data_IF_234254529962
#
_entry.id   IF_234254529962
#
_cell.length_a   1.000
_cell.length_b   1.000
_cell.length_c   1.000
_cell.angle_alpha   90.00
_cell.angle_beta   90.00
_cell.angle_gamma   90.00
#
_symmetry.space_group_name_H-M   'P 1'
#
loop_
_entity.id
_entity.type
_entity.pdbx_description
1 polymer ?
#
# COMPACT_ATOMS: atom_id res chain seq x y z
N UNK A 1 30.21 22.52 -7.03
CA UNK A 1 28.38 22.27 -6.52
C UNK A 1 27.66 21.62 -7.61
N UNK A 2 26.80 20.21 -6.83
CA UNK A 2 26.15 19.48 -7.95
C UNK A 2 25.44 18.90 -6.29
N UNK A 3 24.22 19.46 -6.73
CA UNK A 3 22.83 19.32 -6.00
C UNK A 3 22.63 17.69 -6.11
N UNK A 4 22.54 17.08 -5.18
CA UNK A 4 22.03 15.09 -5.06
C UNK A 4 20.67 15.83 -4.91
N UNK A 5 19.28 15.13 -5.45
CA UNK A 5 18.13 15.23 -5.67
C UNK A 5 18.05 13.89 -4.53
N UNK A 6 16.84 15.09 -3.44
CA UNK A 6 16.61 13.90 -2.34
C UNK A 6 15.54 12.75 -2.95
N UNK A 7 15.56 11.47 -2.93
CA UNK A 7 14.64 10.64 -3.20
C UNK A 7 13.59 10.71 -1.71
N UNK A 8 12.37 10.93 -2.59
CA UNK A 8 11.16 10.92 -1.22
C UNK A 8 10.65 9.82 -1.15
N UNK A 9 10.76 8.93 0.03
CA UNK A 9 10.21 8.10 0.29
C UNK A 9 8.92 7.81 1.26
N UNK A 10 7.27 7.86 0.74
CA UNK A 10 6.01 7.67 0.69
C UNK A 10 5.36 6.01 1.01
N UNK A 11 4.91 6.28 2.14
CA UNK A 11 4.32 4.60 2.12
C UNK A 11 2.94 4.97 2.36
N UNK A 12 2.41 4.53 1.38
CA UNK A 12 0.93 4.41 0.99
C UNK A 12 0.24 3.03 1.61
N UNK A 13 -0.60 2.65 2.60
CA UNK A 13 -1.00 1.87 3.31
C UNK A 13 -2.90 2.60 2.74
N UNK A 14 -3.46 1.50 1.81
CA UNK A 14 -4.88 1.75 1.01
C UNK A 14 -5.19 0.12 1.88
N UNK A 15 -6.03 0.64 3.42
CA UNK A 15 -6.89 0.04 3.74
C UNK A 15 -8.40 0.23 3.23
N UNK A 16 -8.62 -0.59 2.56
CA UNK A 16 -10.76 -0.69 2.33
C UNK A 16 -11.14 -1.79 2.94
N UNK A 17 -11.87 -1.26 4.39
CA UNK A 17 -12.03 -2.05 5.31
C UNK A 17 -12.43 -1.29 6.35
N UNK A 18 -13.81 -1.15 6.65
CA UNK A 18 -14.33 -0.52 8.17
C UNK A 18 -13.52 -0.54 9.61
N UNK A 19 -12.82 0.72 9.56
CA UNK A 19 -12.14 0.80 10.99
C UNK A 19 -13.16 1.43 11.82
N UNK A 20 -14.08 0.21 12.81
CA UNK A 20 -14.41 0.57 13.80
C UNK A 20 -13.76 1.42 14.41
N UNK A 21 -13.97 2.40 15.16
CA UNK A 21 -13.11 3.53 16.43
C UNK A 21 -13.75 2.56 17.47
N UNK A 22 -13.19 1.55 17.80
CA UNK A 22 -12.96 1.26 19.30
C UNK A 22 -12.38 1.98 20.17
N UNK A 23 -12.82 3.00 20.66
CA UNK A 23 -12.66 3.76 22.01
C UNK A 23 -13.19 2.55 23.05
N UNK A 24 -11.91 1.71 23.47
CA UNK A 24 -12.16 1.20 24.20
C UNK A 24 -11.84 2.11 25.87
N UNK A 25 -12.32 1.78 26.79
CA UNK A 25 -12.04 3.09 27.78
C UNK A 25 -10.57 2.49 28.14
N UNK A 26 -10.21 3.61 28.90
CA UNK A 26 -8.49 3.82 29.26
C UNK A 26 -8.09 3.13 30.53
N UNK A 27 -9.02 1.89 30.85
CA UNK A 27 -8.91 1.33 32.44
C UNK A 27 -8.98 0.07 32.09
N UNK A 28 -7.56 -0.87 31.37
CA UNK A 28 -6.63 -2.04 31.21
C UNK A 28 -5.69 -2.32 30.66
N UNK A 29 -4.99 -1.78 30.49
CA UNK A 29 -3.39 -1.93 29.85
C UNK A 29 -2.76 -1.60 31.35
N UNK A 30 -2.04 -2.62 32.04
CA UNK A 30 -1.20 -2.84 33.15
C UNK A 30 -0.10 -3.33 32.13
N UNK A 31 0.63 -2.41 31.43
CA UNK A 31 2.14 -2.36 31.18
C UNK A 31 2.82 -1.82 32.16
N UNK A 32 3.41 -3.19 32.80
CA UNK A 32 4.67 -2.98 33.32
C UNK A 32 5.86 -2.55 32.72
N UNK A 33 6.17 -1.15 32.37
CA UNK A 33 7.15 -0.40 32.17
C UNK A 33 8.32 -0.52 33.47
N UNK A 34 9.60 -0.49 33.63
CA UNK A 34 10.47 -0.07 34.43
C UNK A 34 10.38 0.89 34.40
N UNK A 35 10.54 1.66 35.89
CA UNK A 35 10.03 3.02 36.24
C UNK A 35 11.62 3.77 35.96
N UNK A 36 11.39 4.28 34.37
CA UNK A 36 12.46 5.15 33.98
C UNK A 36 12.39 6.57 34.29
N UNK A 37 14.08 7.12 34.69
CA UNK A 37 14.24 8.39 35.30
C UNK A 37 13.21 9.50 34.74
N UNK A 38 12.52 9.69 33.49
CA UNK A 38 11.73 10.11 32.85
C UNK A 38 10.44 10.43 33.64
N UNK A 39 9.56 8.96 33.53
CA UNK A 39 8.79 9.14 34.74
C UNK A 39 8.93 9.96 36.44
N UNK A 40 9.90 9.28 36.84
CA UNK A 40 10.57 10.52 38.40
C UNK A 40 10.61 11.64 37.67
N UNK A 41 10.88 12.31 36.55
CA UNK A 41 11.16 13.66 36.08
C UNK A 41 10.05 14.03 36.16
N UNK A 42 9.41 13.84 35.29
CA UNK A 42 7.76 14.27 35.62
C UNK A 42 6.85 14.19 36.44
N UNK A 43 7.20 13.28 37.71
CA UNK A 43 6.04 13.01 38.97
C UNK A 43 6.75 14.29 39.86
N UNK A 44 8.04 14.82 40.37
CA UNK A 44 8.92 16.14 40.26
C UNK A 44 8.55 17.23 39.88
N UNK A 45 8.08 17.56 38.50
CA UNK A 45 8.17 18.48 37.90
C UNK A 45 6.12 18.67 38.70
N UNK A 46 5.48 17.73 38.59
CA UNK A 46 3.81 17.94 39.07
C UNK A 46 3.91 18.28 40.16
N UNK A 47 4.58 17.78 41.05
CA UNK A 47 4.40 17.77 42.85
C UNK A 47 5.07 19.55 42.62
N UNK A 48 5.91 19.99 42.07
CA UNK A 48 6.46 21.62 42.46
C UNK A 48 5.28 22.08 41.63
N UNK A 49 4.73 21.91 40.80
CA UNK A 49 3.21 22.96 40.17
C UNK A 49 2.63 23.13 40.88
N UNK A 50 1.88 21.83 41.64
CA UNK A 50 0.78 21.41 42.99
C UNK A 50 1.47 22.64 43.70
N UNK A 51 2.61 22.47 44.50
CA UNK A 51 2.99 23.39 45.65
C UNK A 51 2.79 24.53 45.27
N UNK A 52 2.88 25.50 43.96
CA UNK A 52 2.64 26.52 43.67
C UNK A 52 1.72 27.14 43.61
N UNK A 53 0.37 26.52 43.34
CA UNK A 53 -0.82 26.91 43.27
C UNK A 53 -1.64 26.66 44.71
N UNK A 54 -1.22 26.14 45.72
CA UNK A 54 -1.82 25.88 47.32
C UNK A 54 -2.05 26.97 47.68
N UNK A 55 -1.42 28.55 47.24
CA UNK A 55 -1.92 29.63 47.91
C UNK A 55 -2.72 30.87 47.37
N UNK A 56 -3.83 29.93 46.06
CA UNK A 56 -4.57 31.24 45.43
C UNK A 56 -5.88 30.39 45.39
N UNK A 57 -6.45 30.58 46.38
CA UNK A 57 -7.97 30.35 46.71
C UNK A 57 -8.81 31.49 46.80
N UNK A 58 -9.45 31.41 45.37
CA UNK A 58 -10.61 31.97 45.26
C UNK A 58 -10.60 32.45 43.25
N UNK A 59 -11.09 31.85 42.64
CA UNK A 59 -12.02 31.20 41.50
C UNK A 59 -11.88 30.12 40.75
N UNK A 60 -12.91 29.30 41.72
CA UNK A 60 -13.47 28.05 41.06
C UNK A 60 -13.63 28.24 39.54
N UNK A 61 -12.47 28.50 38.85
CA UNK A 61 -13.02 28.54 37.03
C UNK A 61 -12.47 27.16 36.80
N UNK A 62 -13.38 26.08 36.28
CA UNK A 62 -13.34 25.15 35.86
C UNK A 62 -12.74 25.68 34.25
N UNK A 63 -11.13 25.85 34.15
CA UNK A 63 -10.68 26.08 33.25
C UNK A 63 -9.55 24.86 33.64
N UNK A 64 -10.15 23.87 33.21
CA UNK A 64 -9.25 23.07 32.40
C UNK A 64 -8.97 23.58 30.95
N UNK A 65 -7.67 24.34 31.07
CA UNK A 65 -7.08 24.67 29.50
C UNK A 65 -6.64 23.66 29.66
N UNK A 66 -7.22 22.20 28.83
CA UNK A 66 -6.17 21.57 28.06
C UNK A 66 -5.45 22.36 27.67
N UNK A 67 -4.21 22.15 27.67
CA UNK A 67 -3.06 22.75 27.04
C UNK A 67 -2.43 21.69 25.80
N UNK A 68 -2.96 22.04 25.21
CA UNK A 68 -2.83 21.13 23.33
C UNK A 68 -0.54 21.80 23.34
N UNK A 69 0.03 20.73 23.52
CA UNK A 69 1.74 21.17 23.21
C UNK A 69 1.59 20.71 21.35
N UNK A 70 1.77 21.83 21.20
CA UNK A 70 2.27 21.76 19.87
C UNK A 70 3.70 22.13 19.57
N UNK A 71 4.19 20.76 19.18
CA UNK A 71 5.60 21.26 18.49
C UNK A 71 5.87 20.82 17.15
N UNK A 72 6.60 21.85 16.78
CA UNK A 72 6.76 22.34 15.51
C UNK A 72 8.03 22.86 15.21
N UNK A 73 9.16 22.17 16.23
CA UNK A 73 10.57 21.90 15.96
C UNK A 73 10.85 20.92 14.94
N UNK A 74 10.09 19.96 14.48
CA UNK A 74 10.06 18.71 13.28
C UNK A 74 9.67 18.10 13.29
N UNK A 75 8.79 17.92 11.67
CA UNK A 75 7.94 16.94 11.48
C UNK A 75 8.20 15.31 11.91
N UNK A 76 7.03 14.88 12.45
CA UNK A 76 7.48 13.15 12.46
C UNK A 76 7.71 12.69 11.44
N UNK A 77 7.17 12.92 10.56
CA UNK A 77 7.09 12.11 9.11
C UNK A 77 6.59 12.95 8.14
N UNK A 78 7.03 13.22 6.62
CA UNK A 78 6.02 13.48 5.50
C UNK A 78 5.46 12.29 4.99
N UNK A 79 4.37 12.91 4.28
CA UNK A 79 3.00 11.63 3.89
C UNK A 79 3.17 12.44 2.35
N UNK A 80 2.81 11.39 1.40
CA UNK A 80 2.77 11.79 0.07
C UNK A 80 1.57 12.37 -0.24
N UNK A 81 1.37 13.62 -1.05
CA UNK A 81 0.66 14.40 -1.60
C UNK A 81 -0.85 13.94 -2.28
N UNK A 82 -0.82 12.35 -2.72
CA UNK A 82 -1.82 11.70 -2.91
C UNK A 82 -2.05 10.97 -1.31
N UNK A 83 -1.81 11.25 -0.21
CA UNK A 83 -2.03 10.63 1.07
C UNK A 83 -4.19 10.33 1.11
N UNK A 84 -4.46 11.15 0.88
CA UNK A 84 -5.77 10.75 0.57
C UNK A 84 -6.11 10.45 -0.69
N UNK A 85 -6.06 8.93 -0.62
CA UNK A 85 -6.30 8.38 -2.30
C UNK A 85 -7.60 7.32 -2.16
N UNK A 86 -7.97 7.38 -3.15
CA UNK A 86 -9.63 5.86 -2.95
C UNK A 86 -9.57 4.88 -3.76
N UNK A 87 -10.48 3.99 -3.36
CA UNK A 87 -10.70 2.92 -3.83
C UNK A 87 -12.00 2.45 -5.00
N UNK A 88 -12.23 1.61 -5.69
CA UNK A 88 -13.38 1.12 -6.39
C UNK A 88 -13.08 -0.62 -5.87
N UNK A 89 -14.31 -1.20 -5.70
CA UNK A 89 -14.27 -2.34 -5.72
C UNK A 89 -14.39 -3.27 -7.27
N UNK A 90 -13.03 -3.83 -7.52
CA UNK A 90 -13.00 -4.89 -8.74
C UNK A 90 -14.42 -5.64 -9.38
N UNK A 91 -15.16 -5.86 -7.98
CA UNK A 91 -16.86 -6.70 -8.82
C UNK A 91 -17.62 -5.73 -9.09
N UNK A 92 -17.29 -4.42 -9.24
CA UNK A 92 -18.46 -3.80 -10.09
C UNK A 92 -18.18 -3.85 -11.69
N UNK A 93 -16.82 -4.06 -12.06
CA UNK A 93 -16.52 -4.31 -13.21
C UNK A 93 -17.45 -5.27 -13.81
N UNK A 94 -17.71 -6.10 -13.03
CA UNK A 94 -18.76 -7.46 -13.45
C UNK A 94 -20.27 -7.32 -13.90
N UNK A 95 -20.81 -5.65 -12.80
CA UNK A 95 -21.73 -5.08 -13.22
C UNK A 95 -21.60 -3.71 -14.35
N UNK A 96 -20.85 -3.78 -14.63
CA UNK A 96 -20.42 -2.71 -15.86
C UNK A 96 -20.44 -1.20 -15.16
N UNK A 97 -19.91 -1.37 -13.82
CA UNK A 97 -19.35 0.04 -13.26
C UNK A 97 -20.82 0.62 -12.43
N UNK A 98 -21.75 -0.86 -12.57
CA UNK A 98 -23.04 0.12 -12.22
C UNK A 98 -22.47 0.46 -10.56
N UNK A 99 -23.36 1.97 -10.90
CA UNK A 99 -23.64 3.11 -9.75
C UNK A 99 -22.36 4.33 -10.08
N UNK A 100 -21.49 4.06 -10.73
CA UNK A 100 -20.68 4.88 -11.38
C UNK A 100 -20.46 5.26 -12.91
N UNK A 101 -21.01 6.51 -13.11
CA UNK A 101 -20.69 6.84 -14.68
C UNK A 101 -19.64 8.01 -14.24
N UNK A 102 -18.56 7.39 -14.88
CA UNK A 102 -17.40 8.04 -14.92
C UNK A 102 -17.32 9.43 -16.11
N UNK A 103 -18.31 9.58 -16.71
CA UNK A 103 -18.45 10.45 -17.53
C UNK A 103 -19.38 11.53 -16.80
N UNK A 104 -20.46 11.70 -15.90
CA UNK A 104 -21.05 12.47 -14.90
C UNK A 104 -20.36 13.71 -14.65
N UNK A 105 -20.55 14.85 -14.55
CA UNK A 105 -19.87 16.08 -14.13
C UNK A 105 -19.65 16.26 -12.37
N UNK A 106 -20.55 15.18 -11.89
CA UNK A 106 -20.82 15.03 -10.80
C UNK A 106 -19.46 14.57 -10.14
N UNK A 107 -19.47 13.61 -10.66
CA UNK A 107 -18.26 12.34 -10.12
C UNK A 107 -17.41 13.24 -10.85
N UNK A 108 -16.89 13.64 -11.65
CA UNK A 108 -15.72 14.22 -12.22
C UNK A 108 -15.03 15.07 -11.35
N UNK A 109 -16.41 16.46 -10.63
CA UNK A 109 -16.30 17.44 -9.84
C UNK A 109 -15.54 17.11 -8.12
N UNK A 110 -16.41 16.14 -8.19
CA UNK A 110 -16.09 15.18 -6.62
C UNK A 110 -14.34 14.79 -6.61
N UNK A 111 -13.98 13.92 -7.72
CA UNK A 111 -12.92 13.41 -7.59
C UNK A 111 -11.78 14.74 -8.36
N UNK A 112 -12.24 15.42 -8.50
CA UNK A 112 -10.99 16.77 -9.48
C UNK A 112 -10.84 17.35 -7.65
N UNK A 113 -12.23 17.72 -7.01
CA UNK A 113 -11.70 18.62 -5.53
C UNK A 113 -11.04 17.17 -4.35
N UNK A 114 -10.32 16.24 -4.79
CA UNK A 114 -9.59 15.56 -3.93
C UNK A 114 -8.23 15.50 -4.57
N UNK A 115 -7.77 16.36 -5.75
CA UNK A 115 -6.37 16.29 -6.90
C UNK A 115 -5.87 17.00 -5.48
N UNK A 116 -4.59 16.39 -5.44
CA UNK A 116 -3.43 15.11 -5.84
C UNK A 116 -4.17 13.92 -5.78
N UNK A 117 -4.52 12.91 -5.96
CA UNK A 117 -5.29 11.34 -5.86
C UNK A 117 -4.67 10.55 -6.49
N UNK A 118 -4.57 8.87 -5.85
CA UNK A 118 -4.47 8.07 -6.63
C UNK A 118 -6.12 7.17 -6.72
N UNK A 119 -6.74 6.61 -7.78
CA UNK A 119 -7.52 5.42 -7.61
C UNK A 119 -7.12 4.39 -8.01
N UNK A 120 -7.28 3.40 -6.49
CA UNK A 120 -6.57 1.66 -7.09
C UNK A 120 -8.44 0.94 -7.10
N UNK A 121 -8.26 0.34 -8.22
CA UNK A 121 -9.12 -0.18 -8.67
C UNK A 121 -8.83 -2.12 -7.99
N UNK A 122 -10.03 -2.77 -7.44
CA UNK A 122 -8.90 -3.96 -6.65
C UNK A 122 -9.88 -4.30 -5.45
N UNK A 123 -9.84 -5.18 -4.74
CA UNK A 123 -10.23 -5.87 -4.03
C UNK A 123 -10.41 -7.76 -4.06
N UNK A 124 -11.10 -8.21 -3.43
CA UNK A 124 -11.33 -9.68 -3.30
C UNK A 124 -12.00 -10.29 -5.13
N UNK A 125 -13.00 -9.78 -5.05
CA UNK A 125 -13.10 -10.12 -6.93
C UNK A 125 -12.38 -9.76 -7.79
N UNK A 126 -10.77 -9.17 -7.67
CA UNK A 126 -9.61 -8.69 -8.56
C UNK A 126 -9.26 -10.32 -8.91
N UNK A 127 -9.18 -11.30 -8.23
CA UNK A 127 -8.91 -12.52 -8.03
C UNK A 127 -9.18 -13.46 -9.23
N UNK A 128 -10.84 -12.82 -9.33
CA UNK A 128 -11.45 -13.83 -10.44
C UNK A 128 -12.19 -13.25 -11.55
N UNK A 129 -11.27 -11.70 -11.72
CA UNK A 129 -11.38 -10.77 -13.11
C UNK A 129 -10.29 -11.46 -14.30
N UNK A 130 -10.73 -11.24 -15.39
CA UNK A 130 -10.26 -11.85 -16.64
C UNK A 130 -10.15 -10.91 -17.27
N UNK A 131 -9.01 -9.99 -18.04
CA UNK A 131 -9.17 -9.35 -19.31
C UNK A 131 -9.66 -9.74 -20.62
N UNK A 132 -10.37 -9.88 -21.04
CA UNK A 132 -10.90 -10.71 -22.32
C UNK A 132 -11.11 -9.73 -23.30
N UNK A 133 -9.81 -9.30 -24.83
CA UNK A 133 -10.41 -8.72 -25.55
C UNK A 133 -11.16 -9.45 -26.86
N UNK A 134 -11.12 -10.93 -25.81
CA UNK A 134 -12.28 -11.54 -27.77
C UNK A 134 -13.01 -12.28 -27.19
N UNK A 135 -14.22 -11.78 -27.56
CA UNK A 135 -15.98 -12.24 -27.54
C UNK A 135 -16.11 -13.54 -27.11
N UNK A 136 -15.51 -14.43 -27.14
CA UNK A 136 -15.79 -15.90 -27.70
C UNK A 136 -14.27 -16.72 -26.70
N UNK A 137 -14.39 -16.48 -25.43
CA UNK A 137 -14.19 -17.98 -24.54
C UNK A 137 -14.73 -17.79 -23.20
N UNK A 138 -15.13 -19.37 -23.40
CA UNK A 138 -16.34 -20.03 -22.19
C UNK A 138 -15.34 -19.71 -20.53
N UNK A 139 -16.21 -18.83 -19.62
CA UNK A 139 -15.23 -18.13 -18.80
C UNK A 139 -15.99 -19.47 -17.62
N UNK A 140 -15.17 -20.33 -16.72
CA UNK A 140 -15.36 -20.98 -15.65
C UNK A 140 -16.60 -20.72 -14.57
N UNK A 141 -17.70 -20.84 -14.15
CA UNK A 141 -18.56 -20.44 -13.32
C UNK A 141 -18.08 -19.36 -12.40
N UNK A 142 -16.96 -19.20 -12.08
CA UNK A 142 -16.50 -17.94 -10.92
C UNK A 142 -15.62 -17.05 -11.61
N UNK A 143 -15.52 -16.94 -12.44
CA UNK A 143 -14.64 -15.98 -13.23
C UNK A 143 -15.46 -15.01 -14.05
N UNK A 144 -15.20 -13.52 -14.05
CA UNK A 144 -16.00 -12.59 -15.06
C UNK A 144 -15.02 -12.10 -15.69
N UNK A 145 -15.47 -11.26 -17.00
CA UNK A 145 -14.45 -10.32 -17.21
C UNK A 145 -14.73 -9.20 -17.72
N UNK A 146 -13.80 -8.09 -17.51
CA UNK A 146 -13.18 -7.19 -18.44
C UNK A 146 -13.04 -6.51 -19.51
N UNK A 147 -14.07 -5.77 -20.08
CA UNK A 147 -14.18 -5.82 -21.74
C UNK A 147 -12.76 -4.42 -22.28
N UNK A 148 -12.20 -4.42 -23.30
CA UNK A 148 -11.04 -3.32 -23.30
C UNK A 148 -12.37 -1.81 -22.97
N UNK A 149 -13.38 -1.96 -23.38
CA UNK A 149 -14.15 -0.63 -23.32
C UNK A 149 -14.09 -0.48 -21.93
N UNK A 150 -14.54 -0.93 -20.76
CA UNK A 150 -14.53 -1.00 -19.42
C UNK A 150 -13.30 -0.46 -18.92
N UNK A 151 -11.85 -0.90 -19.48
CA UNK A 151 -10.64 -0.07 -18.99
C UNK A 151 -10.64 0.92 -19.50
N UNK A 152 -10.90 1.30 -21.21
CA UNK A 152 -11.41 2.63 -21.58
C UNK A 152 -11.67 3.92 -20.98
N UNK A 153 -12.93 3.03 -19.99
CA UNK A 153 -13.69 4.13 -19.22
C UNK A 153 -12.98 4.40 -18.14
N UNK A 154 -11.79 3.58 -17.29
CA UNK A 154 -11.68 3.77 -16.27
C UNK A 154 -10.29 5.00 -16.15
N UNK A 155 -9.77 4.20 -17.30
CA UNK A 155 -8.38 5.38 -17.56
C UNK A 155 -8.54 6.62 -18.27
N UNK A 156 -9.56 6.52 -18.90
CA UNK A 156 -9.98 8.04 -19.27
C UNK A 156 -10.49 9.13 -18.31
N UNK A 157 -11.09 8.41 -17.38
CA UNK A 157 -11.68 8.85 -16.38
C UNK A 157 -10.29 9.43 -15.27
N UNK A 158 -9.39 9.01 -14.83
CA UNK A 158 -8.44 9.19 -14.13
C UNK A 158 -7.85 10.58 -14.60
N UNK A 159 -7.52 9.82 -16.06
CA UNK A 159 -6.59 11.21 -17.04
C UNK A 159 -7.36 12.54 -17.16
N UNK A 160 -8.77 12.47 -17.21
CA UNK A 160 -9.73 13.46 -16.80
C UNK A 160 -9.39 14.17 -15.85
N UNK A 161 -9.33 13.36 -14.50
CA UNK A 161 -9.78 14.19 -12.98
C UNK A 161 -7.90 14.64 -12.52
N UNK A 162 -7.00 13.83 -13.57
CA UNK A 162 -5.64 14.29 -12.62
C UNK A 162 -4.97 13.76 -11.93
N UNK A 163 -5.70 12.05 -11.84
CA UNK A 163 -5.13 11.00 -10.97
C UNK A 163 -4.33 9.85 -11.44
N UNK A 164 -3.21 9.30 -10.69
CA UNK A 164 -2.65 8.42 -10.92
C UNK A 164 -3.56 7.06 -10.66
N UNK A 165 -3.07 5.81 -11.28
CA UNK A 165 -3.97 4.64 -11.33
C UNK A 165 -3.07 3.63 -10.77
N UNK A 166 -3.76 2.84 -9.81
CA UNK A 166 -3.34 1.51 -9.69
C UNK A 166 -4.46 0.50 -10.09
N UNK A 167 -4.11 -0.69 -10.58
CA UNK A 167 -5.03 -1.78 -10.57
C UNK A 167 -4.35 -3.38 -10.28
N UNK A 168 -5.53 -3.96 -9.75
CA UNK A 168 -4.83 -5.26 -9.43
C UNK A 168 -5.31 -6.45 -10.19
N UNK A 169 -4.10 -6.99 -10.62
CA UNK A 169 -4.32 -8.26 -11.26
C UNK A 169 -4.54 -9.35 -10.58
N UNK A 170 -5.10 -10.21 -11.36
CA UNK A 170 -5.49 -11.74 -10.96
C UNK A 170 -3.92 -12.51 -10.56
N UNK A 171 -4.24 -13.27 -8.81
CA UNK A 171 -2.71 -13.87 -8.90
C UNK A 171 -3.61 -15.39 -8.85
N UNK A 172 -4.55 -15.73 -8.79
CA UNK A 172 -5.09 -16.87 -9.06
C UNK A 172 -4.98 -17.30 -10.23
N UNK A 173 -4.45 -16.85 -11.33
CA UNK A 173 -4.12 -17.77 -12.47
C UNK A 173 -2.96 -18.47 -11.98
N UNK A 174 -2.91 -19.60 -12.20
CA UNK A 174 -2.21 -20.46 -12.10
C UNK A 174 -1.30 -21.72 -13.54
N UNK A 175 -0.22 -21.54 -13.53
CA UNK A 175 0.16 -22.81 -14.14
C UNK A 175 0.27 -24.12 -13.24
N UNK A 176 -0.17 -25.35 -14.34
CA UNK A 176 -0.71 -26.53 -13.86
C UNK A 176 0.46 -26.88 -12.86
N UNK A 177 0.35 -27.71 -11.28
CA UNK A 177 1.16 -28.51 -10.89
C UNK A 177 2.20 -29.33 -11.73
N UNK A 178 3.36 -29.34 -11.53
CA UNK A 178 3.95 -28.86 -10.53
C UNK A 178 4.88 -27.64 -10.41
N UNK A 179 4.47 -26.93 -11.41
CA UNK A 179 4.93 -25.38 -11.74
C UNK A 179 4.06 -24.19 -10.66
N UNK A 180 2.99 -24.58 -10.24
CA UNK A 180 2.00 -23.49 -9.59
C UNK A 180 2.42 -21.82 -9.38
N UNK A 181 3.07 -21.57 -10.34
CA UNK A 181 3.44 -20.32 -10.64
C UNK A 181 2.25 -19.57 -11.32
N UNK A 182 2.22 -18.06 -10.97
CA UNK A 182 1.44 -17.35 -11.95
C UNK A 182 1.69 -17.60 -13.35
N UNK A 183 0.32 -17.34 -14.01
CA UNK A 183 -0.17 -17.75 -15.30
C UNK A 183 -0.27 -16.68 -15.67
N UNK A 184 0.84 -15.74 -16.15
CA UNK A 184 0.95 -14.35 -16.71
C UNK A 184 0.31 -13.93 -17.91
N UNK A 185 0.06 -14.74 -18.68
CA UNK A 185 -0.73 -14.35 -19.79
C UNK A 185 -1.99 -13.38 -20.26
N UNK A 186 -2.45 -13.56 -19.39
CA UNK A 186 -3.54 -12.63 -19.11
C UNK A 186 -3.28 -11.44 -18.26
N UNK A 187 -2.60 -11.05 -17.50
CA UNK A 187 -1.98 -9.99 -17.38
C UNK A 187 -1.09 -9.22 -18.65
N UNK A 188 -0.16 -10.39 -18.94
CA UNK A 188 0.65 -9.42 -20.40
C UNK A 188 -0.62 -9.03 -21.31
N UNK A 189 -1.24 -9.54 -21.86
CA UNK A 189 -2.68 -8.76 -22.80
C UNK A 189 -2.97 -8.02 -22.08
N UNK A 190 -3.26 -7.27 -20.82
CA UNK A 190 -3.77 -6.64 -20.32
C UNK A 190 -2.62 -5.11 -20.40
N UNK A 191 -1.73 -5.39 -19.82
CA UNK A 191 -0.58 -3.75 -20.04
C UNK A 191 0.07 -4.02 -21.07
N UNK A 192 0.16 -5.06 -22.63
CA UNK A 192 0.03 -4.54 -23.85
C UNK A 192 -1.14 -3.93 -24.29
N UNK A 193 -2.12 -4.47 -23.70
CA UNK A 193 -3.47 -3.27 -24.35
C UNK A 193 -3.39 -2.07 -23.95
N UNK A 194 -2.77 -1.77 -22.42
CA UNK A 194 -2.48 -0.09 -22.15
C UNK A 194 -1.05 0.52 -22.42
N UNK A 195 -0.29 -0.05 -23.01
CA UNK A 195 0.75 0.23 -23.75
C UNK A 195 0.28 0.78 -24.73
N UNK A 196 -0.63 0.06 -25.66
CA UNK A 196 -0.98 0.10 -27.36
C UNK A 196 -2.15 1.74 -27.19
N UNK A 197 -2.77 1.69 -26.06
CA UNK A 197 -3.53 3.32 -25.61
C UNK A 197 -3.09 4.20 -25.15
N UNK A 198 -1.78 4.04 -24.69
CA UNK A 198 -0.36 4.87 -24.35
C UNK A 198 -0.81 5.31 -22.81
N UNK A 199 -1.94 4.52 -21.99
CA UNK A 199 -2.70 4.51 -20.48
C UNK A 199 -1.41 4.35 -19.49
N UNK A 200 -1.04 5.16 -18.62
CA UNK A 200 -0.16 5.31 -17.64
C UNK A 200 -0.80 4.69 -16.13
N UNK A 201 -0.38 3.41 -15.78
CA UNK A 201 -1.19 2.59 -15.38
C UNK A 201 -0.24 2.13 -13.79
N UNK A 202 -0.40 1.93 -12.90
CA UNK A 202 0.42 0.88 -11.34
C UNK A 202 -0.21 -0.24 -11.33
N UNK A 203 0.39 -0.83 -11.11
CA UNK A 203 0.43 -2.57 -10.80
C UNK A 203 0.29 -3.11 -9.45
N UNK A 204 -0.60 -3.78 -8.85
CA UNK A 204 -0.75 -4.45 -7.92
C UNK A 204 -1.09 -5.95 -8.21
N UNK A 205 -0.53 -7.22 -8.12
CA UNK A 205 -0.46 -8.79 -8.08
C UNK A 205 -1.22 -9.23 -7.12
N UNK A 206 -3.05 -9.42 -7.07
CA UNK A 206 -3.34 -9.97 -6.09
C UNK A 206 -3.88 -9.36 -4.83
N UNK A 207 -4.90 -9.46 -4.68
CA UNK A 207 -5.51 -9.20 -2.83
C UNK A 207 -5.67 -10.45 -2.07
N UNK A 208 -5.10 -9.98 -0.63
CA UNK A 208 -5.35 -10.75 0.39
C UNK A 208 -4.63 -12.03 -0.24
N UNK A 209 -3.79 -12.63 -1.05
CA UNK A 209 -3.15 -13.78 -1.19
C UNK A 209 -2.80 -15.14 0.04
N UNK A 210 -2.98 -14.44 1.17
CA UNK A 210 -2.84 -15.35 2.39
C UNK A 210 -4.37 -15.88 3.08
N UNK A 211 -5.45 -15.08 1.94
CA UNK A 211 -6.95 -15.34 2.77
C UNK A 211 -7.67 -16.23 2.01
N UNK A 212 -7.22 -16.74 0.68
CA UNK A 212 -7.91 -17.73 -0.02
C UNK A 212 -7.86 -19.21 0.24
N UNK A 213 -9.39 -19.94 -0.24
CA UNK A 213 -9.32 -21.30 -0.14
C UNK A 213 -8.17 -22.08 -0.25
N UNK A 214 -6.82 -21.41 -0.84
CA UNK A 214 -5.71 -22.16 -1.17
C UNK A 214 -4.71 -21.00 -1.50
N UNK A 215 -4.28 -20.59 0.05
CA UNK A 215 -3.44 -19.20 0.24
C UNK A 215 -2.09 -19.51 -0.69
N UNK A 216 -1.50 -18.16 -1.81
CA UNK A 216 -0.05 -18.78 -2.24
C UNK A 216 0.58 -17.96 -1.46
N UNK A 217 1.72 -19.20 -1.39
CA UNK A 217 2.80 -19.06 -0.70
C UNK A 217 3.53 -17.76 -0.63
N UNK A 218 4.01 -17.15 0.42
CA UNK A 218 5.16 -15.62 0.30
C UNK A 218 6.31 -15.49 -0.73
N UNK A 219 6.82 -17.11 -0.42
CA UNK A 219 8.05 -17.23 -1.21
C UNK A 219 7.32 -17.10 -2.63
N UNK A 220 6.28 -17.93 -3.10
CA UNK A 220 5.87 -17.94 -5.01
C UNK A 220 5.53 -16.54 -5.52
N UNK A 221 4.58 -15.58 -4.05
CA UNK A 221 4.20 -14.65 -4.51
C UNK A 221 4.77 -13.72 -4.77
N UNK A 222 6.54 -13.87 -3.93
CA UNK A 222 7.69 -12.85 -4.48
C UNK A 222 7.79 -13.07 -5.58
N UNK A 223 7.97 -14.43 -6.46
CA UNK A 223 8.33 -14.89 -7.28
C UNK A 223 7.18 -14.27 -8.44
N UNK A 224 6.65 -14.10 -8.06
CA UNK A 224 5.38 -13.79 -9.25
C UNK A 224 5.33 -12.34 -9.41
N UNK A 225 5.70 -11.53 -8.20
CA UNK A 225 6.11 -10.17 -8.48
C UNK A 225 7.28 -9.93 -9.55
N UNK A 226 8.33 -10.50 -9.50
CA UNK A 226 9.34 -10.74 -9.99
C UNK A 226 9.21 -10.65 -11.55
N UNK A 227 8.11 -11.91 -11.95
CA UNK A 227 7.63 -12.17 -13.04
C UNK A 227 6.79 -10.69 -13.66
N UNK A 228 6.17 -10.23 -12.72
CA UNK A 228 5.43 -8.70 -13.16
C UNK A 228 6.18 -7.74 -13.62
N UNK A 229 7.24 -7.79 -12.72
CA UNK A 229 8.00 -6.18 -12.81
C UNK A 229 8.79 -6.34 -13.74
N UNK A 230 9.13 -7.85 -14.66
CA UNK A 230 9.94 -7.76 -15.97
C UNK A 230 9.08 -7.20 -17.11
N UNK A 231 7.85 -8.15 -16.62
CA UNK A 231 6.67 -7.34 -17.39
C UNK A 231 6.23 -6.08 -17.84
N UNK A 232 6.53 -5.19 -16.71
CA UNK A 232 6.02 -4.04 -16.83
C UNK A 232 7.47 -3.12 -17.52
N UNK A 233 8.67 -3.64 -16.92
CA UNK A 233 9.36 -3.58 -17.45
C UNK A 233 10.04 -3.06 -19.34
N UNK A 234 9.45 -4.66 -19.87
CA UNK A 234 9.55 -4.47 -21.16
C UNK A 234 8.37 -3.52 -21.45
N UNK A 235 7.50 -2.75 -21.13
CA UNK A 235 6.52 -1.90 -21.78
C UNK A 235 6.48 -0.77 -21.37
N UNK A 236 7.23 0.17 -22.48
CA UNK A 236 7.50 1.83 -22.08
C UNK A 236 7.08 2.57 -21.73
N UNK A 237 5.56 3.29 -21.71
CA UNK A 237 4.50 3.45 -21.41
C UNK A 237 3.98 3.69 -20.10
N UNK A 238 4.00 2.43 -19.39
CA UNK A 238 3.43 2.24 -18.26
C UNK A 238 4.28 2.69 -16.86
N UNK A 239 3.26 2.60 -16.05
CA UNK A 239 3.48 3.17 -14.43
C UNK A 239 4.68 1.94 -14.70
N UNK A 240 5.95 2.68 -13.27
CA UNK A 240 6.93 1.62 -13.08
C UNK A 240 6.85 1.08 -11.35
N UNK A 241 5.68 1.72 -10.54
CA UNK A 241 5.61 1.19 -9.45
C UNK A 241 4.82 0.09 -9.30
N UNK A 242 5.29 -0.82 -8.10
CA UNK A 242 4.69 -2.11 -8.09
C UNK A 242 4.28 -1.56 -6.25
N UNK A 243 2.94 -2.63 -6.32
CA UNK A 243 2.43 -2.51 -5.01
C UNK A 243 2.10 -3.53 -4.48
N UNK A 244 2.42 -3.94 -3.11
CA UNK A 244 1.95 -5.36 -2.71
C UNK A 244 2.29 -5.56 -1.48
N UNK A 245 2.11 -6.69 -0.60
CA UNK A 245 1.64 -7.71 -1.25
C UNK A 245 -0.37 -8.10 -0.65
N UNK A 246 -0.27 -6.12 -0.38
CA UNK A 246 -1.95 -6.13 -0.48
C UNK A 246 -2.35 -7.39 0.92
N UNK A 247 -1.59 -7.57 1.94
CA UNK A 247 -2.46 -8.12 2.98
C UNK A 247 -2.94 -7.47 4.20
N UNK A 248 -3.93 -7.45 4.98
CA UNK A 248 -4.44 -6.79 5.80
C UNK A 248 -3.37 -6.82 7.21
N UNK A 249 -3.39 -7.74 7.79
CA UNK A 249 -2.33 -7.84 9.05
C UNK A 249 -1.78 -9.18 9.62
N UNK A 250 -1.47 -9.60 8.54
CA UNK A 250 0.03 -11.23 8.68
C UNK A 250 0.65 -10.68 8.28
N UNK A 251 1.46 -10.18 9.68
CA UNK A 251 3.01 -10.03 9.82
C UNK A 251 4.22 -11.03 9.77
N UNK A 252 3.82 -12.60 9.53
CA UNK A 252 4.97 -13.58 9.12
C UNK A 252 4.71 -13.66 7.54
N UNK A 253 3.65 -13.33 7.13
CA UNK A 253 3.40 -13.47 5.69
C UNK A 253 3.91 -12.39 5.03
N UNK A 254 3.56 -10.73 5.47
CA UNK A 254 4.42 -9.90 5.19
C UNK A 254 6.22 -10.15 5.15
N UNK A 255 6.71 -10.24 6.26
CA UNK A 255 7.70 -10.36 6.69
C UNK A 255 8.69 -11.48 6.03
N UNK A 256 8.18 -12.76 5.95
CA UNK A 256 8.36 -13.69 4.45
C UNK A 256 8.63 -13.12 3.34
N UNK A 257 7.32 -12.48 2.77
CA UNK A 257 7.04 -12.08 1.52
C UNK A 257 8.14 -10.34 1.29
N UNK A 258 8.13 -9.70 2.05
CA UNK A 258 9.92 -9.07 1.96
C UNK A 258 11.00 -9.59 1.73
N UNK A 259 11.40 -10.66 2.72
CA UNK A 259 12.78 -10.78 2.87
C UNK A 259 12.73 -12.14 1.50
N UNK A 260 11.77 -12.29 1.15
CA UNK A 260 11.93 -13.25 -0.05
C UNK A 260 12.41 -11.98 -1.34
N UNK A 261 11.18 -11.65 -1.54
CA UNK A 261 11.28 -10.36 -2.51
C UNK A 261 12.70 -9.53 -2.64
N UNK A 262 13.15 -9.48 -1.26
CA UNK A 262 15.04 -8.61 -1.72
C UNK A 262 15.69 -9.56 -1.97
N UNK A 263 15.34 -11.01 -1.55
CA UNK A 263 16.67 -12.05 -1.52
C UNK A 263 16.59 -12.56 -2.77
N UNK A 264 15.01 -12.63 -3.58
CA UNK A 264 15.30 -13.11 -4.92
C UNK A 264 15.40 -11.85 -5.69
N UNK A 265 15.31 -10.52 -5.62
CA UNK A 265 15.92 -9.77 -6.32
C UNK A 265 17.10 -9.81 -5.99
N UNK A 266 18.05 -9.71 -5.03
CA UNK A 266 19.55 -10.08 -5.06
C UNK A 266 20.03 -10.57 -5.55
N UNK A 267 19.56 -11.82 -5.60
CA UNK A 267 20.31 -13.00 -6.84
C UNK A 267 19.76 -12.97 -7.99
N UNK A 268 19.13 -12.25 -8.20
CA UNK A 268 19.04 -11.83 -10.03
C UNK A 268 19.65 -10.52 -10.39
N UNK A 269 20.11 -9.86 -9.04
CA UNK A 269 21.76 -8.60 -8.86
C UNK A 269 22.91 -9.84 -8.87
N UNK A 270 23.28 -10.89 -9.47
CA UNK A 270 24.53 -11.68 -9.24
C UNK A 270 25.71 -10.86 -10.22
N UNK A 271 25.87 -9.76 -10.50
CA UNK A 271 27.10 -9.09 -10.31
C UNK A 271 26.88 -7.61 -9.23
N UNK A 272 27.21 -7.39 -7.93
CA UNK A 272 27.35 -6.69 -7.20
C UNK A 272 27.93 -7.67 -6.09
N UNK A 273 28.96 -7.36 -5.59
CA UNK A 273 29.64 -7.51 -4.01
C UNK A 273 28.75 -8.53 -2.96
N UNK A 274 29.29 -9.50 -3.05
CA UNK A 274 29.49 -9.68 -1.49
C UNK A 274 29.63 -9.41 -0.16
N UNK A 275 28.62 -9.91 0.68
CA UNK A 275 28.59 -9.34 1.64
C UNK A 275 27.15 -10.02 1.61
N UNK A 276 26.85 -10.97 3.26
CA UNK A 276 27.17 -10.69 4.58
C UNK A 276 27.08 -12.48 4.61
N UNK A 277 28.12 -12.79 5.07
CA UNK A 277 28.54 -13.97 5.96
C UNK A 277 29.96 -13.58 6.63
N UNK A 278 29.96 -12.29 7.76
CA UNK A 278 30.92 -12.17 8.56
C UNK A 278 29.95 -11.75 9.90
N UNK A 279 28.78 -11.56 10.05
CA UNK A 279 28.63 -10.66 11.32
C UNK A 279 27.63 -12.18 12.66
N UNK A 280 28.24 -13.05 12.66
CA UNK A 280 28.51 -13.98 13.87
C UNK A 280 29.69 -13.87 14.71
N UNK A 281 29.95 -12.46 15.14
CA UNK A 281 30.99 -12.36 16.53
C UNK A 281 30.20 -10.70 17.08
N UNK A 282 30.27 -10.68 18.19
CA UNK A 282 29.79 -9.88 19.07
C UNK A 282 29.47 -7.98 18.78
N UNK A 283 28.21 -7.85 19.28
CA UNK A 283 27.99 -7.17 19.98
C UNK A 283 26.57 -7.00 20.48
N UNK A 284 25.81 -6.27 20.92
CA UNK A 284 24.13 -6.20 21.37
C UNK A 284 23.64 -4.86 21.29
N UNK A 285 23.38 -4.63 20.58
CA UNK A 285 22.59 -3.11 20.04
C UNK A 285 21.56 -3.32 18.62
N UNK A 286 19.96 -3.74 18.97
CA UNK A 286 19.50 -3.52 18.34
C UNK A 286 18.85 -2.22 17.83
N UNK A 287 19.68 -1.54 16.57
CA UNK A 287 19.05 -0.59 16.06
C UNK A 287 17.89 -0.86 15.18
N UNK A 288 16.41 -0.46 15.19
CA UNK A 288 15.28 -0.54 14.52
C UNK A 288 15.80 0.07 13.10
N UNK A 289 15.26 -1.45 12.10
CA UNK A 289 15.59 -1.36 10.55
C UNK A 289 14.01 -0.51 10.39
N UNK A 290 13.78 0.74 9.62
CA UNK A 290 12.66 0.90 9.25
C UNK A 290 12.21 0.40 7.94
N UNK A 291 11.16 0.35 7.99
CA UNK A 291 10.36 -0.31 6.32
C UNK A 291 11.24 0.58 5.25
N UNK A 292 10.82 -0.09 4.16
CA UNK A 292 12.10 0.28 2.85
C UNK A 292 10.90 0.41 1.90
N UNK A 293 10.14 1.54 1.45
CA UNK A 293 9.39 1.64 -0.37
C UNK A 293 10.13 2.17 -1.06
N UNK A 294 11.07 1.55 -2.37
CA UNK A 294 11.91 1.83 -3.65
C UNK A 294 10.97 2.66 -4.25
N UNK A 295 11.52 4.06 -4.83
CA UNK A 295 10.98 4.23 -6.40
C UNK A 295 12.00 4.16 -6.70
N UNK A 296 11.65 3.72 -8.17
CA UNK A 296 13.18 3.40 -9.25
C UNK A 296 12.48 4.94 -10.43
N UNK A 297 13.89 5.38 -10.77
CA UNK A 297 13.94 6.65 -11.52
C UNK A 297 15.02 5.66 -12.27
N UNK A 298 14.78 5.72 -13.88
CA UNK A 298 16.01 5.80 -15.01
C UNK A 298 15.57 6.92 -15.36
N UNK A 299 16.68 7.52 -16.04
CA UNK A 299 17.28 8.88 -16.71
C UNK A 299 17.40 7.70 -18.46
#
# INVERSE_FOLDING_TARGET
MAVVPSSFLSLLVLCGGLCYAAVSPLNQIQESYPDSAVVTRVRQAETRIEQQLQGKSSVKRKLALDQILLDVVAPISEVDPQFLSVTIDSGDISRNWSGITFTAQRIINMAQGLTPAMLRVGGTSGDFLIFNSSTAETVQQSNFTMTPQQWDEVNKFVETVGWDFVFGLNALLRTPYPNGSWDSDNGRMLLSYSTSKNYTVQWELGNEPDMWGTPIPAEDHAKDFLTLRDLVAEEKTLGKMLIGPDVAYNRDYFTEYVIMYVFVMSKLFCYIVQVYTEFTRRSPQCHYLPPVLWKWEHS
#
